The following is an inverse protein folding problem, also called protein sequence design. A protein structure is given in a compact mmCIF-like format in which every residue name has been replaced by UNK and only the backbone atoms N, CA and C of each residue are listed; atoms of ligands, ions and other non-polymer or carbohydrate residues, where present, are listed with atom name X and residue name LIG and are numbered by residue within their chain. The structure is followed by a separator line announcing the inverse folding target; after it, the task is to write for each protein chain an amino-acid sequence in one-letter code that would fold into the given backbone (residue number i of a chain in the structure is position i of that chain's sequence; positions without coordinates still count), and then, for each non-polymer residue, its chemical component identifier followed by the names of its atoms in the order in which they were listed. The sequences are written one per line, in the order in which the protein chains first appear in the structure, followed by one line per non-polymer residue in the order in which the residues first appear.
data_IF_440890946622
#
_entry.id   IF_440890946622
#
_cell.length_a   1.000
_cell.length_b   1.000
_cell.length_c   1.000
_cell.angle_alpha   90.00
_cell.angle_beta   90.00
_cell.angle_gamma   90.00
#
_symmetry.space_group_name_H-M   'P 1'
#
loop_
_entity.id
_entity.type
_entity.pdbx_description
1 polymer ?
#
# COMPACT_ATOMS: atom_id res chain seq x y z
N UNK A 1 -14.24 21.70 10.69
CA UNK A 1 -13.58 21.16 9.69
C UNK A 1 -14.34 21.47 7.73
N UNK A 2 -15.15 22.81 8.49
CA UNK A 2 -15.16 23.35 6.53
C UNK A 2 -14.17 24.20 5.88
N UNK A 3 -13.28 24.54 6.18
CA UNK A 3 -12.16 25.54 5.98
C UNK A 3 -10.98 24.94 5.03
N UNK A 4 -11.03 23.81 5.50
CA UNK A 4 -9.48 23.15 4.99
C UNK A 4 -9.29 22.92 3.09
N UNK A 5 -10.84 22.79 2.14
CA UNK A 5 -11.00 22.26 0.99
C UNK A 5 -10.80 23.84 0.05
N UNK A 6 -10.94 24.76 0.68
CA UNK A 6 -10.56 26.22 -0.28
C UNK A 6 -9.41 26.48 -0.52
N UNK A 7 -8.71 25.85 0.12
CA UNK A 7 -7.03 26.32 0.01
C UNK A 7 -5.95 25.92 -1.70
N UNK A 8 -6.43 24.17 -1.99
CA UNK A 8 -5.87 23.60 -3.06
C UNK A 8 -6.37 23.97 -4.12
N UNK A 9 -7.86 24.61 -4.10
CA UNK A 9 -8.52 24.80 -5.48
C UNK A 9 -7.88 26.06 -6.35
N UNK A 10 -7.02 26.80 -5.22
CA UNK A 10 -6.43 28.30 -5.58
C UNK A 10 -5.71 28.64 -6.44
N UNK A 11 -4.57 27.58 -6.92
CA UNK A 11 -3.49 27.36 -7.73
C UNK A 11 -4.01 27.23 -9.10
N UNK A 12 -5.18 27.12 -9.59
CA UNK A 12 -5.63 26.93 -11.60
C UNK A 12 -6.11 28.29 -12.23
N UNK A 13 -5.25 29.34 -12.17
CA UNK A 13 -5.92 30.46 -13.12
C UNK A 13 -4.69 31.11 -13.25
N UNK A 14 -4.48 30.76 -14.15
CA UNK A 14 -3.31 31.54 -14.99
C UNK A 14 -3.07 30.21 -16.30
N UNK A 15 -3.87 31.92 -17.32
CA UNK A 15 -3.59 31.36 -18.68
C UNK A 15 -2.47 30.78 -19.01
N UNK A 16 -2.79 29.46 -20.45
CA UNK A 16 -1.32 29.00 -20.82
C UNK A 16 -0.31 29.80 -21.97
N UNK A 17 0.42 30.47 -21.23
CA UNK A 17 1.15 31.33 -22.02
C UNK A 17 2.32 30.41 -22.48
N UNK A 18 2.46 29.94 -23.66
CA UNK A 18 3.12 29.22 -24.83
C UNK A 18 4.64 29.67 -24.29
N UNK A 19 5.61 29.61 -23.42
CA UNK A 19 7.13 30.01 -23.48
C UNK A 19 7.71 28.35 -23.16
N UNK A 20 8.44 27.69 -23.89
CA UNK A 20 9.35 26.57 -23.39
C UNK A 20 10.15 26.84 -22.42
N UNK A 21 9.59 26.21 -20.83
CA UNK A 21 9.39 26.11 -19.87
C UNK A 21 11.03 25.90 -19.19
N UNK A 22 12.28 26.99 -19.46
CA UNK A 22 13.55 26.53 -19.07
C UNK A 22 14.12 25.42 -17.90
N UNK A 23 14.89 24.07 -18.00
CA UNK A 23 14.56 22.97 -17.31
C UNK A 23 15.19 23.79 -16.02
N UNK A 24 15.77 24.48 -15.74
CA UNK A 24 16.27 25.12 -14.66
C UNK A 24 15.28 25.86 -13.55
N UNK A 25 13.95 26.44 -14.29
CA UNK A 25 12.57 26.90 -13.83
C UNK A 25 11.81 25.94 -13.36
N UNK A 26 11.82 24.11 -13.94
CA UNK A 26 11.12 23.22 -13.62
C UNK A 26 11.81 22.54 -12.45
N UNK A 27 13.11 22.54 -13.06
CA UNK A 27 13.59 22.09 -11.59
C UNK A 27 13.58 22.62 -10.21
N UNK A 28 14.14 24.01 -10.05
CA UNK A 28 13.76 24.84 -9.20
C UNK A 28 12.06 24.68 -8.51
N UNK A 29 10.97 24.38 -9.36
CA UNK A 29 9.90 23.86 -9.03
C UNK A 29 9.91 22.83 -8.33
N UNK A 30 10.14 21.88 -8.51
CA UNK A 30 10.36 20.29 -8.15
C UNK A 30 10.86 20.78 -6.93
N UNK A 31 12.34 21.31 -7.13
CA UNK A 31 12.77 20.66 -5.50
C UNK A 31 12.09 22.04 -4.22
N UNK A 32 11.20 22.83 -4.93
CA UNK A 32 10.68 23.55 -3.75
C UNK A 32 9.17 22.97 -3.41
N UNK A 33 8.76 22.62 -4.43
CA UNK A 33 7.26 21.12 -3.97
C UNK A 33 8.18 20.48 -3.24
N UNK A 34 8.86 19.80 -3.93
CA UNK A 34 9.55 18.44 -2.69
C UNK A 34 9.92 19.19 -1.12
N UNK A 35 10.80 19.93 -1.09
CA UNK A 35 10.75 20.89 0.33
C UNK A 35 9.86 20.98 1.14
N UNK A 36 9.09 21.75 0.45
CA UNK A 36 7.60 22.11 1.08
C UNK A 36 6.70 21.00 0.90
N UNK A 37 6.72 19.33 0.52
CA UNK A 37 6.10 17.93 0.65
C UNK A 37 6.66 17.85 1.81
N UNK A 38 7.62 17.70 2.20
CA UNK A 38 8.68 17.31 3.02
C UNK A 38 8.65 18.16 4.47
N UNK A 39 8.49 19.16 4.44
CA UNK A 39 8.00 19.62 5.35
C UNK A 39 6.73 19.53 6.01
N UNK A 40 5.40 19.87 5.29
CA UNK A 40 4.77 19.52 5.88
C UNK A 40 4.28 18.15 6.25
N UNK A 41 4.72 17.12 5.29
CA UNK A 41 5.09 15.34 6.22
C UNK A 41 5.40 15.64 7.26
N UNK A 42 6.47 16.33 7.54
CA UNK A 42 7.00 16.50 9.11
C UNK A 42 6.08 17.26 9.68
N UNK A 43 5.46 17.86 9.57
CA UNK A 43 4.72 18.77 10.52
C UNK A 43 3.31 17.77 10.66
N UNK A 44 2.88 17.33 10.00
CA UNK A 44 1.94 15.85 9.95
C UNK A 44 1.87 14.53 10.77
N UNK A 45 3.46 14.70 11.13
CA UNK A 45 3.70 13.22 12.33
C UNK A 45 3.18 13.18 13.14
N UNK A 46 2.52 12.08 13.33
CA UNK A 46 1.24 12.29 14.92
C UNK A 46 -0.04 13.08 14.58
N UNK A 47 -0.15 13.75 13.35
CA UNK A 47 -1.85 14.31 13.06
C UNK A 47 -2.28 12.89 12.65
N UNK A 48 -3.41 12.25 13.27
CA UNK A 48 -3.84 11.18 13.20
C UNK A 48 -5.26 11.47 12.56
N UNK A 49 -5.50 10.59 11.39
CA UNK A 49 -6.79 10.85 11.28
C UNK A 49 -7.84 9.48 11.28
N UNK A 50 -9.09 9.76 11.60
CA UNK A 50 -10.18 8.32 11.79
C UNK A 50 -10.52 7.99 10.33
N UNK A 51 -9.72 7.41 9.76
CA UNK A 51 -9.69 6.33 8.58
C UNK A 51 -8.47 5.60 8.47
N UNK A 52 -8.25 5.05 6.66
CA UNK A 52 -6.86 4.25 6.85
C UNK A 52 -6.19 4.40 5.59
N UNK A 53 -4.81 4.37 6.41
CA UNK A 53 -3.61 4.48 5.23
C UNK A 53 -3.31 3.30 4.61
N UNK A 54 -3.56 3.28 3.46
CA UNK A 54 -3.17 2.21 2.31
C UNK A 54 -1.80 2.11 1.84
N UNK A 55 -1.20 1.01 1.94
CA UNK A 55 0.11 1.55 1.80
C UNK A 55 0.25 -0.17 0.85
N UNK A 56 1.02 0.64 -0.62
CA UNK A 56 1.03 -0.22 -1.79
C UNK A 56 2.73 -0.70 -2.10
N UNK A 57 2.96 -1.27 -1.84
CA UNK A 57 4.57 -1.99 -2.31
C UNK A 57 4.89 -2.20 -3.45
N UNK A 58 5.62 -1.25 -4.52
CA UNK A 58 6.07 -1.47 -5.52
C UNK A 58 7.73 -1.61 -5.75
N UNK A 59 7.89 -3.17 -6.24
CA UNK A 59 9.68 -3.02 -6.32
C UNK A 59 9.60 -3.58 -7.63
N UNK A 60 10.41 -4.02 -8.67
CA UNK A 60 11.19 -4.05 -10.00
C UNK A 60 10.91 -5.70 -10.39
N UNK A 61 10.24 -6.36 -9.55
CA UNK A 61 9.87 -7.76 -9.82
C UNK A 61 8.26 -8.14 -9.71
N UNK A 62 7.60 -7.46 -9.04
CA UNK A 62 5.91 -7.08 -9.09
C UNK A 62 5.77 -5.73 -9.05
N UNK A 63 4.98 -5.38 -9.63
CA UNK A 63 4.40 -3.76 -9.97
C UNK A 63 2.74 -3.72 -9.97
N UNK A 64 2.25 -3.95 -9.34
CA UNK A 64 0.94 -3.99 -9.58
C UNK A 64 -0.24 -2.65 -9.52
N UNK A 65 0.99 -1.35 -9.17
CA UNK A 65 0.84 -0.52 -8.04
C UNK A 65 -0.43 0.48 -8.83
N UNK A 66 -0.35 0.40 -10.47
CA UNK A 66 -0.97 1.22 -11.11
C UNK A 66 -2.24 0.55 -10.73
N UNK A 67 -2.87 -1.02 -11.15
CA UNK A 67 -3.86 -1.34 -10.80
C UNK A 67 -4.70 -1.45 -9.62
N UNK A 68 -4.24 -1.96 -8.54
CA UNK A 68 -4.41 -1.50 -7.28
C UNK A 68 -4.83 -0.34 -6.75
N UNK A 69 -4.14 0.67 -7.22
CA UNK A 69 -4.72 2.30 -7.09
C UNK A 69 -6.28 2.44 -7.93
N UNK A 70 -6.55 2.45 -9.18
CA UNK A 70 -7.32 2.38 -9.98
C UNK A 70 -8.83 1.73 -9.18
N UNK A 71 -8.61 0.50 -8.45
CA UNK A 71 -9.63 -0.28 -7.82
C UNK A 71 -9.64 0.69 -6.25
N UNK A 72 -8.95 0.85 -5.68
CA UNK A 72 -9.38 1.88 -4.69
C UNK A 72 -10.11 2.63 -4.42
N UNK A 73 -9.70 3.65 -6.15
CA UNK A 73 -10.16 4.70 -5.96
C UNK A 73 -11.76 4.32 -6.25
N UNK A 74 -11.91 3.34 -7.11
CA UNK A 74 -13.43 3.20 -7.44
C UNK A 74 -14.06 2.30 -6.34
N UNK A 75 -13.57 1.76 -5.48
CA UNK A 75 -14.34 0.51 -4.90
C UNK A 75 -13.99 1.08 -3.33
N UNK A 76 -13.48 2.19 -3.27
CA UNK A 76 -13.42 2.42 -1.42
C UNK A 76 -14.04 3.93 -1.30
N UNK A 77 -15.34 3.60 -0.90
CA UNK A 77 -16.11 4.53 -0.28
C UNK A 77 -16.06 5.33 1.05
N UNK A 78 -15.00 4.85 1.89
CA UNK A 78 -14.31 5.39 3.00
C UNK A 78 -13.05 6.53 2.95
N UNK A 79 -12.80 7.64 4.02
CA UNK A 79 -11.69 8.20 4.08
C UNK A 79 -10.68 7.65 4.59
N UNK A 80 -9.50 7.67 3.16
CA UNK A 80 -8.16 6.69 2.75
C UNK A 80 -7.86 8.02 2.64
N UNK A 81 -6.33 7.19 2.82
CA UNK A 81 -5.12 8.04 1.94
C UNK A 81 -4.01 6.94 1.60
N UNK A 82 -3.87 6.64 0.36
CA UNK A 82 -2.61 5.97 -0.56
C UNK A 82 -1.43 6.48 -0.34
N UNK A 83 -0.50 5.09 0.02
CA UNK A 83 0.95 5.46 -0.39
C UNK A 83 1.90 4.46 -1.10
N UNK A 84 2.34 4.75 -1.30
CA UNK A 84 2.82 3.95 -2.92
C UNK A 84 4.42 3.73 -2.55
N UNK A 85 4.83 2.43 -1.63
CA UNK A 85 6.11 2.43 -1.49
C UNK A 85 7.12 1.91 -2.71
N UNK A 86 7.66 2.83 -3.24
CA UNK A 86 8.37 2.58 -4.74
C UNK A 86 10.09 1.95 -4.15
N UNK A 87 10.60 0.72 -4.05
CA UNK A 87 11.60 0.03 -3.91
C UNK A 87 12.16 -0.54 -5.41
N UNK A 88 11.90 0.65 -6.41
CA UNK A 88 12.05 -0.04 -7.27
C UNK A 88 10.89 0.12 -8.41
N UNK A 89 10.03 0.59 -8.22
CA UNK A 89 8.90 0.04 -9.32
C UNK A 89 9.44 0.71 -10.77
N UNK A 90 8.27 0.21 -11.42
CA UNK A 90 8.86 0.30 -13.26
C UNK A 90 8.55 2.37 -13.40
N UNK A 91 9.18 2.75 -14.48
CA UNK A 91 9.11 4.10 -14.98
C UNK A 91 7.22 4.27 -15.73
N UNK A 92 6.63 3.62 -15.99
CA UNK A 92 5.61 3.61 -16.20
C UNK A 92 4.71 3.65 -14.66
N UNK A 93 4.97 2.83 -13.69
CA UNK A 93 4.61 3.10 -12.20
C UNK A 93 4.33 4.47 -12.29
N UNK A 94 5.75 5.06 -12.23
CA UNK A 94 6.59 6.24 -11.30
C UNK A 94 5.81 7.42 -12.10
N UNK A 95 5.51 7.01 -13.44
CA UNK A 95 4.84 8.39 -14.09
C UNK A 95 2.97 8.79 -13.74
N UNK A 96 2.61 7.18 -13.88
CA UNK A 96 1.40 7.05 -13.47
C UNK A 96 0.91 7.86 -11.91
N UNK A 97 1.73 7.52 -10.80
CA UNK A 97 2.00 8.21 -9.16
C UNK A 97 2.27 10.38 -9.38
N UNK A 98 2.98 10.33 -10.41
CA UNK A 98 3.67 11.69 -10.84
C UNK A 98 2.39 12.35 -11.25
N UNK A 99 1.56 11.66 -12.16
CA UNK A 99 0.50 12.49 -12.26
C UNK A 99 -1.03 12.75 -11.73
N UNK A 100 -0.78 11.39 -10.80
CA UNK A 100 -1.48 12.12 -9.23
C UNK A 100 -1.22 12.58 -8.39
N UNK A 101 -0.19 13.51 -8.20
CA UNK A 101 0.23 14.37 -7.65
C UNK A 101 -0.77 15.10 -6.62
N UNK A 102 -1.03 14.77 -5.40
CA UNK A 102 -1.50 15.49 -4.50
C UNK A 102 -2.90 14.54 -3.69
N UNK A 103 -2.99 13.51 -4.71
CA UNK A 103 -4.01 12.46 -4.18
C UNK A 103 -3.23 10.79 -4.01
N UNK A 104 -2.20 10.48 -4.72
CA UNK A 104 -1.34 9.33 -3.61
C UNK A 104 0.26 10.58 -3.42
N UNK A 105 0.22 9.71 -2.49
CA UNK A 105 1.58 9.62 -1.99
C UNK A 105 2.57 8.89 -2.07
N UNK A 106 4.19 9.29 -2.59
CA UNK A 106 4.94 8.86 -3.40
C UNK A 106 6.25 8.91 -2.17
N UNK A 107 6.53 7.63 -1.79
CA UNK A 107 7.50 6.85 -1.08
C UNK A 107 8.48 6.73 -1.68
N UNK A 108 9.38 7.11 -1.91
CA UNK A 108 10.37 6.56 -2.86
C UNK A 108 12.11 6.14 -1.97
N UNK A 109 12.48 4.95 -2.50
CA UNK A 109 13.49 4.25 -1.09
C UNK A 109 14.46 5.28 -2.35
N UNK A 110 16.11 5.07 -1.42
CA UNK A 110 17.03 5.55 -2.22
C UNK A 110 17.95 4.20 -2.93
N UNK A 111 18.83 4.40 -3.06
CA UNK A 111 19.57 3.47 -4.14
C UNK A 111 20.31 2.34 -2.97
N UNK A 112 19.53 1.25 -3.02
CA UNK A 112 20.43 0.17 -2.06
C UNK A 112 19.30 -0.38 -0.82
N UNK A 113 18.18 0.61 -1.19
CA UNK A 113 17.02 0.45 -0.05
C UNK A 113 16.44 -1.00 -0.71
N UNK A 114 16.36 -1.44 0.27
CA UNK A 114 15.37 -2.93 0.26
C UNK A 114 13.50 -2.48 0.35
N UNK A 115 13.01 -3.68 -0.22
CA UNK A 115 11.10 -3.37 -0.04
C UNK A 115 10.86 -3.07 1.49
N UNK A 116 11.22 -3.64 2.23
CA UNK A 116 10.79 -3.65 3.81
C UNK A 116 11.42 -2.27 4.62
N UNK A 117 12.50 -1.86 3.81
CA UNK A 117 12.84 -0.22 4.03
C UNK A 117 11.98 0.62 3.85
N UNK A 118 11.67 0.49 2.62
CA UNK A 118 10.58 1.08 1.87
C UNK A 118 9.21 1.60 2.29
N UNK A 119 8.95 0.20 2.59
CA UNK A 119 7.42 -0.04 3.33
C UNK A 119 7.60 0.45 4.71
N UNK A 120 8.46 0.34 5.59
CA UNK A 120 8.52 0.48 7.18
C UNK A 120 8.96 2.55 6.69
N UNK A 121 9.34 2.93 6.24
CA UNK A 121 9.21 4.33 5.92
C UNK A 121 7.59 4.93 5.45
N UNK A 122 6.92 3.85 4.49
CA UNK A 122 5.64 4.20 4.65
C UNK A 122 4.68 4.19 5.88
N UNK A 123 5.04 3.07 6.32
CA UNK A 123 4.59 3.04 7.50
C UNK A 123 4.30 4.39 8.32
N UNK A 124 5.81 4.56 8.71
CA UNK A 124 6.00 5.62 9.40
C UNK A 124 5.67 7.14 8.74
N UNK A 125 5.05 7.44 8.16
CA UNK A 125 4.60 8.14 7.01
C UNK A 125 3.48 8.51 6.98
N UNK A 126 2.19 7.20 7.34
CA UNK A 126 1.13 7.45 7.17
C UNK A 126 0.37 7.62 8.76
N UNK A 127 -0.71 8.35 8.34
CA UNK A 127 -1.73 8.99 8.92
C UNK A 127 -3.25 8.77 9.55
N UNK A 128 -3.41 7.90 8.76
CA UNK A 128 -5.16 7.50 9.12
C UNK A 128 -4.38 5.93 9.95
N UNK A 129 -5.60 6.25 11.39
CA UNK A 129 -5.64 5.12 12.72
C UNK A 129 -5.94 3.90 12.34
N UNK A 130 -5.93 3.45 11.19
CA UNK A 130 -5.81 2.04 10.73
C UNK A 130 -4.42 2.36 9.12
N UNK A 131 -3.83 0.70 9.21
CA UNK A 131 -2.89 0.51 8.23
C UNK A 131 -3.28 -0.29 7.53
N UNK A 132 -3.49 -0.66 6.46
CA UNK A 132 -3.77 -1.63 5.31
C UNK A 132 -2.63 -1.80 4.29
N UNK A 133 -1.74 -3.11 4.05
CA UNK A 133 -0.77 -3.38 3.45
C UNK A 133 -1.45 -4.12 2.33
N UNK A 134 -1.42 -3.68 0.86
CA UNK A 134 -1.88 -4.33 0.04
C UNK A 134 -1.25 -5.01 -0.99
N UNK A 135 -0.70 -6.56 -1.12
CA UNK A 135 0.39 -7.04 -2.03
C UNK A 135 -0.54 -7.58 -3.28
N UNK A 136 0.20 -6.95 -4.48
CA UNK A 136 -0.32 -7.37 -5.50
C UNK A 136 -2.10 -7.24 -5.73
N UNK A 137 -2.97 -8.05 -5.43
CA UNK A 137 -3.51 -8.39 -5.70
C UNK A 137 -5.01 -6.77 -5.37
N UNK A 138 -5.96 -6.56 -6.34
CA UNK A 138 -6.65 -5.26 -6.03
C UNK A 138 -8.19 -5.96 -5.46
N UNK A 139 -8.56 -4.77 -4.44
CA UNK A 139 -9.71 -4.84 -4.26
C UNK A 139 -10.91 -4.75 -5.07
N UNK A 140 -11.86 -6.18 -4.78
CA UNK A 140 -12.81 -6.13 -5.92
C UNK A 140 -14.10 -6.44 -5.32
N UNK A 141 -14.32 -5.92 -3.91
CA UNK A 141 -15.69 -5.27 -3.21
C UNK A 141 -15.92 -3.58 -2.84
N UNK A 142 -16.64 -3.11 -3.54
CA UNK A 142 -17.23 -2.08 -2.45
C UNK A 142 -17.30 -2.10 -1.41
N UNK A 143 -16.77 -1.32 -0.22
CA UNK A 143 -16.97 -1.08 1.00
C UNK A 143 -15.98 -2.39 2.21
N UNK A 144 -14.84 -2.79 0.98
CA UNK A 144 -14.17 -4.20 1.57
C UNK A 144 -13.07 -4.01 2.98
N UNK A 145 -12.84 -2.30 3.16
CA UNK A 145 -12.42 -1.47 4.08
C UNK A 145 -13.30 -2.10 5.59
N UNK A 146 -14.63 -1.73 4.95
CA UNK A 146 -15.62 -1.82 6.51
C UNK A 146 -16.14 -2.80 6.83
N UNK A 147 -15.95 -4.12 6.05
CA UNK A 147 -15.38 -5.51 5.73
C UNK A 147 -14.51 -5.81 6.97
N UNK A 148 -13.36 -5.69 6.97
CA UNK A 148 -12.11 -5.65 7.29
C UNK A 148 -12.14 -4.80 8.76
N UNK A 149 -12.85 -3.90 8.56
CA UNK A 149 -12.86 -3.09 10.54
C UNK A 149 -13.39 -3.09 11.08
N UNK A 150 -14.88 -3.85 10.59
CA UNK A 150 -15.97 -4.34 11.72
C UNK A 150 -15.40 -5.50 12.82
N UNK A 151 -14.53 -5.95 11.99
CA UNK A 151 -14.04 -7.33 12.98
C UNK A 151 -12.97 -6.78 13.92
N UNK A 152 -12.56 -6.13 14.09
CA UNK A 152 -11.87 -5.10 15.07
C UNK A 152 -13.01 -4.52 16.23
N UNK A 153 -14.35 -4.49 15.86
CA UNK A 153 -15.35 -3.89 16.84
C UNK A 153 -15.87 -5.49 17.04
N UNK A 154 -15.79 -6.73 16.74
CA UNK A 154 -16.53 -7.82 16.82
C UNK A 154 -15.77 -8.47 17.70
N UNK A 155 -14.24 -8.71 17.65
CA UNK A 155 -13.60 -9.39 18.20
C UNK A 155 -12.29 -8.35 18.86
N UNK A 156 -12.97 -7.78 19.90
CA UNK A 156 -11.60 -6.87 20.53
C UNK A 156 -10.26 -7.07 20.77
N UNK A 157 -9.65 -8.41 21.46
CA UNK A 157 -8.44 -8.92 21.43
C UNK A 157 -7.89 -9.15 19.64
N UNK A 158 -8.69 -8.91 18.73
CA UNK A 158 -7.74 -9.10 16.91
C UNK A 158 -6.89 -7.52 16.95
N UNK A 159 -5.71 -8.38 16.71
CA UNK A 159 -4.61 -6.93 16.50
C UNK A 159 -4.54 -7.10 14.96
N UNK A 160 -4.62 -7.65 14.55
CA UNK A 160 -4.43 -7.98 12.67
C UNK A 160 -5.76 -8.60 12.17
N UNK A 161 -6.13 -8.61 10.82
CA UNK A 161 -7.06 -8.82 10.09
C UNK A 161 -6.26 -8.83 8.52
N UNK A 162 -6.14 -10.03 8.26
CA UNK A 162 -5.71 -10.59 6.53
C UNK A 162 -6.53 -11.18 6.06
N UNK A 163 -6.59 -11.21 4.88
CA UNK A 163 -6.55 -12.09 3.49
C UNK A 163 -5.41 -13.00 2.72
N UNK A 164 -5.91 -13.87 2.76
CA UNK A 164 -4.94 -14.57 1.49
C UNK A 164 -5.71 -14.92 0.03
N UNK A 165 -4.82 -14.68 -0.69
CA UNK A 165 -5.65 -14.57 -2.52
C UNK A 165 -5.56 -16.24 -2.60
N UNK A 166 -6.69 -16.43 -3.70
CA UNK A 166 -6.80 -17.41 -3.76
C UNK A 166 -5.97 -18.22 -5.04
N UNK A 167 -5.11 -19.49 -4.31
CA UNK A 167 -3.22 -19.81 -4.98
C UNK A 167 -4.03 -19.77 -6.47
N UNK A 168 -4.00 -19.30 -7.54
CA UNK A 168 -3.98 -19.37 -8.98
C UNK A 168 -3.41 -20.60 -9.59
N UNK A 169 -3.88 -21.91 -9.67
CA UNK A 169 -3.18 -23.16 -10.24
C UNK A 169 -2.66 -23.37 -11.30
N UNK A 170 -1.51 -22.49 -11.33
CA UNK A 170 -0.78 -22.29 -13.02
C UNK A 170 0.68 -22.38 -12.06
N UNK A 171 1.27 -23.22 -11.13
CA UNK A 171 2.15 -23.91 -11.10
C UNK A 171 1.75 -25.40 -11.19
N UNK A 172 0.64 -26.03 -11.39
CA UNK A 172 0.37 -27.58 -11.20
C UNK A 172 0.05 -28.05 -12.83
N UNK A 173 1.28 -27.21 -13.95
CA UNK A 173 0.39 -27.80 -15.31
C UNK A 173 1.49 -27.99 -16.15
N UNK A 174 2.60 -27.97 -15.56
CA UNK A 174 4.26 -28.84 -15.94
C UNK A 174 4.93 -29.44 -14.69
N UNK A 175 4.30 -30.56 -14.05
CA UNK A 175 5.18 -31.69 -13.69
C UNK A 175 4.98 -32.89 -14.28
N UNK A 176 5.77 -33.41 -15.59
CA UNK A 176 6.08 -34.43 -15.57
C UNK A 176 5.69 -35.87 -15.24
N UNK A 177 4.56 -36.58 -15.30
CA UNK A 177 4.24 -37.62 -14.98
C UNK A 177 5.61 -38.69 -14.08
N UNK A 178 6.11 -38.52 -13.50
CA UNK A 178 6.42 -39.39 -12.51
C UNK A 178 7.79 -38.47 -11.52
N UNK A 179 6.45 -38.47 -10.29
CA UNK A 179 7.50 -38.39 -8.55
C UNK A 179 5.89 -38.51 -7.43
N UNK A 180 5.97 -39.23 -7.12
CA UNK A 180 4.67 -39.33 -6.16
C UNK A 180 5.92 -38.38 -4.86
N UNK A 181 5.73 -37.54 -4.12
CA UNK A 181 6.39 -36.91 -3.51
C UNK A 181 4.66 -36.15 -2.88
N UNK A 182 5.03 -35.68 -1.58
CA UNK A 182 3.45 -35.20 -0.44
C UNK A 182 3.60 -33.92 -1.22
N UNK A 183 2.47 -32.92 -1.28
CA UNK A 183 2.16 -31.92 -1.53
C UNK A 183 2.47 -31.07 -0.74
N UNK A 184 3.53 -30.56 -1.26
CA UNK A 184 4.18 -29.29 -0.10
C UNK A 184 3.68 -28.06 -0.86
N UNK A 185 2.15 -28.10 -0.42
CA UNK A 185 1.27 -26.82 -0.55
C UNK A 185 1.99 -25.79 0.10
N UNK A 186 2.95 -24.87 -0.47
CA UNK A 186 3.35 -23.60 0.19
C UNK A 186 2.00 -22.76 0.77
N UNK A 187 1.80 -22.10 1.52
CA UNK A 187 0.66 -21.50 1.93
C UNK A 187 0.64 -20.73 0.89
N UNK A 188 -1.10 -20.26 0.77
CA UNK A 188 -1.22 -18.97 -0.72
C UNK A 188 -1.03 -17.60 -0.02
N UNK A 189 -0.39 -16.99 -0.96
CA UNK A 189 -0.10 -15.75 -0.60
C UNK A 189 -0.95 -15.23 -0.05
N UNK A 190 -0.09 -13.88 0.66
CA UNK A 190 -1.33 -12.67 1.53
C UNK A 190 -1.33 -11.60 0.58
N UNK A 191 -2.75 -11.47 0.42
CA UNK A 191 -3.24 -10.47 -0.22
C UNK A 191 -3.32 -9.15 0.44
N UNK A 192 -3.58 -8.54 1.72
CA UNK A 192 -3.68 -7.52 2.66
C UNK A 192 -3.53 -7.94 4.03
N UNK A 193 -2.95 -7.23 4.92
CA UNK A 193 -2.72 -7.01 5.92
C UNK A 193 -3.64 -5.54 6.23
N UNK A 194 -5.17 -5.59 7.42
CA UNK A 194 -5.17 -4.15 8.04
C UNK A 194 -4.67 -4.34 9.52
N UNK A 195 -4.28 -3.21 9.95
CA UNK A 195 -4.05 -3.58 11.53
C UNK A 195 -4.18 -2.19 12.15
N UNK A 196 -4.03 -1.91 13.54
CA UNK A 196 -4.21 -0.62 13.86
C UNK A 196 -2.49 -0.09 13.95
N UNK A 197 -2.14 1.51 14.01
CA UNK A 197 -1.33 2.66 13.90
C UNK A 197 -0.26 2.21 15.00
N UNK A 198 -0.95 1.71 16.14
CA UNK A 198 -0.17 1.03 17.09
C UNK A 198 0.36 -0.01 17.47
N UNK A 199 0.38 -0.98 16.71
CA UNK A 199 0.54 -2.63 16.40
C UNK A 199 2.33 -2.37 16.26
N UNK A 200 2.82 -1.64 14.97
CA UNK A 200 4.10 -1.52 14.72
C UNK A 200 5.31 -1.51 16.05
N UNK A 201 4.62 -1.16 16.87
CA UNK A 201 5.35 -0.04 18.12
C UNK A 201 5.41 -1.32 19.30
N UNK A 202 4.57 -2.43 19.18
CA UNK A 202 4.39 -3.64 20.28
C UNK A 202 5.36 -4.53 19.23
N UNK A 203 4.89 -5.12 17.88
CA UNK A 203 5.60 -6.14 17.41
C UNK A 203 6.81 -5.68 16.62
N UNK A 204 7.16 -4.72 16.34
CA UNK A 204 8.60 -3.66 15.77
C UNK A 204 7.53 -3.61 13.90
N UNK A 205 8.45 -3.28 12.83
CA UNK A 205 8.84 -3.18 11.96
C UNK A 205 9.26 -4.08 11.37
N UNK A 206 8.86 -4.27 9.94
CA UNK A 206 9.35 -5.65 8.85
C UNK A 206 10.91 -5.66 9.32
N UNK A 207 11.70 -6.90 9.14
CA UNK A 207 13.11 -6.81 9.14
C UNK A 207 13.62 -6.71 7.07
N UNK A 208 14.49 -5.69 7.56
CA UNK A 208 15.47 -5.23 6.32
C UNK A 208 16.04 -6.46 5.79
N UNK A 209 15.42 -7.46 4.84
CA UNK A 209 15.89 -8.37 4.18
C UNK A 209 15.36 -8.60 3.04
N UNK A 210 16.10 -9.08 1.78
CA UNK A 210 15.75 -9.59 0.62
C UNK A 210 14.61 -10.84 -0.07
N UNK A 211 13.51 -9.82 0.42
CA UNK A 211 12.22 -10.54 0.09
C UNK A 211 11.14 -9.86 -0.58
N UNK A 212 10.18 -10.79 -0.82
CA UNK A 212 9.37 -10.67 -1.83
C UNK A 212 8.31 -9.76 -0.24
N UNK A 213 7.42 -8.69 -0.71
CA UNK A 213 6.11 -8.22 -0.03
C UNK A 213 5.43 -9.35 0.71
N UNK A 214 5.12 -10.16 -0.04
CA UNK A 214 3.89 -11.22 0.59
C UNK A 214 4.94 -12.43 1.63
N UNK A 215 6.31 -12.55 1.21
CA UNK A 215 6.82 -13.48 2.40
C UNK A 215 7.35 -12.35 3.55
N UNK A 216 7.41 -10.94 3.58
CA UNK A 216 7.76 -10.04 4.67
C UNK A 216 6.42 -9.86 5.56
N UNK A 217 5.13 -9.88 4.73
CA UNK A 217 3.59 -10.14 5.46
C UNK A 217 3.60 -11.28 6.34
N UNK A 218 4.10 -12.15 5.42
CA UNK A 218 3.81 -13.96 6.47
C UNK A 218 4.84 -14.06 7.87
N UNK A 219 6.06 -13.17 7.55
CA UNK A 219 7.03 -13.71 8.71
C UNK A 219 6.55 -12.25 10.34
N UNK A 220 5.76 -11.38 9.30
CA UNK A 220 5.40 -10.37 10.31
C UNK A 220 4.16 -10.74 10.66
N UNK A 221 2.97 -11.48 10.27
CA UNK A 221 1.84 -12.23 10.89
C UNK A 221 2.24 -13.12 11.77
N UNK A 222 3.20 -14.00 11.87
CA UNK A 222 4.01 -14.88 12.71
C UNK A 222 4.53 -14.32 14.00
N UNK A 223 4.57 -13.03 14.03
CA UNK A 223 4.84 -12.62 15.39
C UNK A 223 4.03 -12.21 16.13
N UNK A 224 2.83 -12.57 15.60
CA UNK A 224 1.16 -12.23 16.42
C UNK A 224 0.81 -13.50 16.40
N UNK A 225 0.39 -14.10 18.01
CA UNK A 225 -0.39 -15.08 18.54
C UNK A 225 -1.78 -15.00 17.45
N UNK A 226 -2.17 -16.38 17.41
CA UNK A 226 -3.08 -16.71 16.65
C UNK A 226 -4.33 -16.53 17.04
N UNK A 227 -4.69 -16.19 18.27
CA UNK A 227 -5.67 -15.60 18.79
C UNK A 227 -6.21 -14.22 19.06
N UNK A 228 -4.70 -13.62 18.47
CA UNK A 228 -5.09 -12.04 18.10
C UNK A 228 -4.52 -11.62 16.33
N UNK A 229 -5.33 -13.05 15.49
CA UNK A 229 -4.92 -12.53 14.21
C UNK A 229 -6.21 -13.12 13.30
N UNK A 230 -6.95 -12.38 13.10
CA UNK A 230 -8.31 -13.04 12.45
C UNK A 230 -8.13 -13.19 10.24
N UNK A 231 -8.64 -14.26 10.09
CA UNK A 231 -8.45 -14.51 8.33
C UNK A 231 -9.41 -14.31 7.58
N UNK A 232 -9.76 -13.62 6.69
CA UNK A 232 -10.92 -13.40 5.97
C UNK A 232 -10.96 -13.78 4.64
N UNK A 233 -12.14 -14.87 4.08
CA UNK A 233 -11.54 -14.94 2.95
C UNK A 233 -12.03 -14.60 1.67
N UNK A 234 -10.85 -14.34 0.86
CA UNK A 234 -10.50 -13.61 -0.15
C UNK A 234 -11.25 -13.75 -1.76
N UNK A 235 -11.64 -14.86 -1.75
CA UNK A 235 -12.63 -14.82 -2.74
C UNK A 235 -13.80 -14.01 -2.56
N UNK A 236 -14.32 -13.08 -1.85
CA UNK A 236 -15.34 -12.18 -1.50
C UNK A 236 -14.49 -11.06 -1.91
N UNK A 237 -13.87 -11.16 -0.90
CA UNK A 237 -12.93 -9.23 -1.15
C UNK A 237 -11.69 -8.71 -2.42
N UNK A 238 -11.11 -9.68 -2.63
CA UNK A 238 -10.01 -9.55 -3.49
C UNK A 238 -9.96 -10.31 -4.69
N UNK A 239 -9.86 -10.28 -5.70
CA UNK A 239 -9.49 -11.44 -6.77
C UNK A 239 -8.13 -11.47 -6.95
N UNK A 240 -7.61 -12.98 -7.15
CA UNK A 240 -6.47 -13.38 -7.96
C UNK A 240 -6.06 -12.92 -9.06
N UNK A 241 -5.31 -12.41 -9.50
CA UNK A 241 -4.52 -11.74 -10.52
C UNK A 241 -4.90 -11.80 -11.62
N UNK A 242 -5.92 -12.15 -12.52
CA UNK A 242 -6.45 -12.22 -13.98
C UNK A 242 -7.21 -10.94 -14.11
N UNK A 243 -6.44 -10.15 -15.10
CA UNK A 243 -6.85 -9.96 -16.65
C UNK A 243 -5.73 -9.79 -17.36
#
# INVERSE_FOLDING_TARGET
MKKRRAVRAAIHTGEPQEGGVSGEHYRAGYEAGYALGLRLGQEDRGSVFEGTSIIIPADSRHDAAVQVIQHIETMTPHLYEVLVADAGATANTRRYIHDRRGVVRHVKGNSGDHLASVVNKAISASLGEYIAILANDPPQMDNWLGVLMCEFEREPPIKMVYARSEATGIGAAWVDEEETALPNTSPSPLSCLLFRRSLPAEIGLWTEEILSAEDHMHRWLERIPAEQRLQIEASSLFASGKI
#
